data_IF_799431482427
#
_entry.id   IF_799431482427
#
_cell.length_a   1.000
_cell.length_b   1.000
_cell.length_c   1.000
_cell.angle_alpha   90.00
_cell.angle_beta   90.00
_cell.angle_gamma   90.00
#
_symmetry.space_group_name_H-M   'P 1'
#
loop_
_entity.id
_entity.type
_entity.pdbx_description
1 polymer ?
#
# COMPACT_ATOMS: atom_id res chain seq x y z
N UNK A 1 -19.86 17.50 -32.98
CA UNK A 1 -18.35 17.32 -32.19
C UNK A 1 -18.76 17.39 -30.88
N UNK A 2 -18.43 15.82 -30.56
CA UNK A 2 -18.81 15.82 -28.91
C UNK A 2 -17.35 16.02 -28.69
N UNK A 3 -18.37 16.95 -27.18
CA UNK A 3 -17.00 16.84 -26.29
C UNK A 3 -17.35 15.71 -25.42
N UNK A 4 -16.08 15.21 -26.02
CA UNK A 4 -14.68 14.14 -25.50
C UNK A 4 -15.11 14.37 -23.44
N UNK A 5 -15.58 13.81 -22.95
CA UNK A 5 -15.31 13.98 -21.69
C UNK A 5 -14.02 13.44 -21.13
N UNK A 6 -13.20 14.48 -21.07
CA UNK A 6 -11.52 14.36 -20.72
C UNK A 6 -12.77 14.11 -19.04
N UNK A 7 -12.89 12.91 -18.40
CA UNK A 7 -12.74 12.54 -17.55
C UNK A 7 -11.40 12.59 -16.70
N UNK A 8 -10.83 13.64 -16.14
CA UNK A 8 -10.40 14.02 -15.03
C UNK A 8 -10.51 12.80 -13.94
N UNK A 9 -9.80 11.44 -14.20
CA UNK A 9 -10.22 10.69 -13.18
C UNK A 9 -9.17 11.35 -11.93
N UNK A 10 -10.39 11.73 -11.00
CA UNK A 10 -9.64 12.76 -9.82
C UNK A 10 -9.83 11.42 -8.92
N UNK A 11 -9.15 10.63 -8.75
CA UNK A 11 -8.95 9.49 -8.01
C UNK A 11 -9.33 10.28 -6.26
N UNK A 12 -10.42 9.76 -5.65
CA UNK A 12 -10.57 10.39 -4.67
C UNK A 12 -9.48 9.91 -3.67
N UNK A 13 -9.07 10.87 -2.88
CA UNK A 13 -8.41 10.69 -1.69
C UNK A 13 -8.82 9.46 -0.63
N UNK A 14 -9.73 8.90 -0.25
CA UNK A 14 -10.08 7.77 -0.03
C UNK A 14 -9.89 6.28 -0.48
N UNK A 15 -9.76 6.71 -2.08
CA UNK A 15 -9.38 5.66 -2.78
C UNK A 15 -7.74 4.94 -2.92
N UNK A 16 -7.07 6.41 -2.44
CA UNK A 16 -5.53 5.57 -2.56
C UNK A 16 -5.55 5.08 -0.60
N UNK A 17 -6.20 6.28 0.38
CA UNK A 17 -5.88 5.71 1.42
C UNK A 17 -6.24 4.13 2.02
N UNK A 18 -7.25 3.31 1.30
CA UNK A 18 -7.78 2.21 1.09
C UNK A 18 -6.60 1.47 0.32
N UNK A 19 -6.08 2.07 -0.83
CA UNK A 19 -5.20 1.17 -1.46
C UNK A 19 -4.00 0.60 -0.89
N UNK A 20 -3.53 2.17 0.10
CA UNK A 20 -2.41 2.06 0.84
C UNK A 20 -2.40 1.38 2.28
N UNK A 21 -3.40 1.42 2.54
CA UNK A 21 -3.83 0.50 3.89
C UNK A 21 -4.28 -1.05 3.50
N UNK A 22 -4.56 -1.68 2.03
CA UNK A 22 -4.38 -2.89 1.84
C UNK A 22 -3.19 -3.03 1.44
N UNK A 23 -2.35 -2.17 0.97
CA UNK A 23 -0.64 -2.45 0.43
C UNK A 23 0.02 -2.96 2.14
N UNK A 24 -0.08 -1.88 2.97
CA UNK A 24 0.46 -1.79 3.80
C UNK A 24 0.25 -3.47 4.87
N UNK A 25 -1.16 -3.95 4.94
CA UNK A 25 -1.55 -5.33 5.39
C UNK A 25 -0.69 -6.01 4.69
N UNK A 26 -1.14 -6.65 3.39
CA UNK A 26 -0.22 -7.53 2.55
C UNK A 26 1.04 -7.58 2.98
N UNK A 27 2.02 -6.50 2.68
CA UNK A 27 3.13 -6.36 3.01
C UNK A 27 3.32 -7.11 4.94
N UNK A 28 2.56 -6.76 5.66
CA UNK A 28 2.48 -7.16 6.81
C UNK A 28 2.46 -8.97 7.09
N UNK A 29 1.56 -9.10 6.21
CA UNK A 29 1.35 -10.39 6.23
C UNK A 29 2.39 -11.46 5.66
N UNK A 30 2.72 -10.50 4.72
CA UNK A 30 4.31 -11.45 3.63
C UNK A 30 5.41 -11.27 4.51
N UNK A 31 5.53 -10.07 5.35
CA UNK A 31 6.66 -9.93 6.71
C UNK A 31 6.78 -10.76 7.66
N UNK A 32 5.01 -11.14 8.18
CA UNK A 32 5.09 -12.37 9.07
C UNK A 32 5.01 -13.78 8.43
N UNK A 33 5.18 -14.04 7.08
CA UNK A 33 5.54 -15.48 6.63
C UNK A 33 6.57 -15.54 6.17
N UNK A 34 7.82 -14.58 6.21
CA UNK A 34 9.06 -14.29 5.36
C UNK A 34 10.37 -14.14 6.44
N UNK A 35 9.77 -13.00 7.66
CA UNK A 35 11.15 -12.46 8.50
C UNK A 35 10.44 -12.91 9.55
N UNK A 36 9.31 -12.92 10.09
CA UNK A 36 9.22 -13.06 11.81
C UNK A 36 8.34 -14.08 12.26
N UNK A 37 8.86 -15.06 12.61
CA UNK A 37 8.53 -16.69 12.65
C UNK A 37 7.60 -16.17 13.77
N UNK A 38 6.38 -16.93 13.73
CA UNK A 38 4.87 -16.88 14.64
C UNK A 38 4.00 -15.64 14.91
N UNK A 39 5.01 -14.53 14.28
CA UNK A 39 4.44 -13.37 14.26
C UNK A 39 2.91 -12.84 13.35
N UNK A 40 3.06 -13.51 12.06
CA UNK A 40 1.34 -13.70 11.74
C UNK A 40 0.28 -13.91 12.44
N UNK A 41 0.30 -14.79 13.70
CA UNK A 41 -0.96 -15.18 14.30
C UNK A 41 -0.91 -14.57 15.98
N UNK A 42 0.18 -14.31 16.33
CA UNK A 42 0.90 -13.51 17.34
C UNK A 42 0.04 -11.64 17.52
N UNK A 43 -0.70 -11.81 18.36
CA UNK A 43 -1.68 -10.62 18.52
C UNK A 43 -0.45 -9.15 19.11
N UNK A 44 0.39 -9.94 19.84
CA UNK A 44 1.37 -8.97 20.57
C UNK A 44 2.78 -8.46 19.40
N UNK A 45 2.59 -9.25 18.30
CA UNK A 45 3.33 -9.03 17.10
C UNK A 45 2.52 -7.73 16.31
N UNK A 46 1.39 -7.77 16.62
CA UNK A 46 0.63 -6.75 15.69
C UNK A 46 0.37 -5.66 16.04
N UNK A 47 0.77 -5.46 17.34
CA UNK A 47 0.61 -4.27 18.38
C UNK A 47 2.06 -3.97 18.42
N UNK A 48 3.34 -4.73 18.51
CA UNK A 48 4.45 -4.25 18.44
C UNK A 48 4.76 -3.23 16.92
N UNK A 49 4.98 -2.17 16.98
CA UNK A 49 5.53 -1.27 16.30
C UNK A 49 6.45 -0.99 15.20
N UNK A 50 7.70 -1.44 16.08
CA UNK A 50 9.07 -1.99 15.22
C UNK A 50 8.39 -3.14 13.94
N UNK A 51 7.69 -3.99 14.37
CA UNK A 51 7.25 -4.98 13.42
C UNK A 51 6.28 -4.55 12.32
N UNK A 52 6.22 -3.01 12.41
CA UNK A 52 5.47 -2.28 11.24
C UNK A 52 6.54 -2.03 10.41
N UNK A 53 7.74 -1.12 10.62
CA UNK A 53 8.56 -0.79 10.14
C UNK A 53 8.86 -0.97 8.33
N UNK A 54 8.68 -2.47 8.54
CA UNK A 54 9.21 -3.06 7.34
C UNK A 54 8.06 -3.17 6.56
N UNK A 55 6.73 -3.77 7.18
CA UNK A 55 5.46 -3.15 5.90
C UNK A 55 5.13 -1.57 5.98
N UNK A 56 5.49 -0.54 6.25
CA UNK A 56 5.48 0.48 6.18
C UNK A 56 6.24 1.16 5.07
N UNK A 57 8.05 0.47 5.18
CA UNK A 57 8.30 1.13 3.98
C UNK A 57 8.15 0.55 3.45
N UNK A 58 7.76 -0.81 2.81
CA UNK A 58 7.23 -1.45 1.40
C UNK A 58 6.04 -0.85 0.89
N UNK A 59 5.16 -0.53 1.66
CA UNK A 59 3.95 0.49 1.57
C UNK A 59 4.16 1.40 0.41
N UNK A 60 5.05 2.68 1.05
CA UNK A 60 4.87 3.55 0.72
C UNK A 60 6.52 3.68 -0.49
N UNK A 61 7.03 2.83 -0.76
CA UNK A 61 8.18 2.25 -1.99
C UNK A 61 6.97 2.27 -2.75
N UNK A 62 5.73 0.85 -2.56
CA UNK A 62 5.11 0.67 -3.79
C UNK A 62 4.16 1.94 -4.27
N UNK A 63 3.35 2.18 -3.45
CA UNK A 63 3.09 3.28 -3.76
C UNK A 63 3.46 4.80 -4.50
N UNK A 64 4.88 4.91 -3.99
CA UNK A 64 5.40 6.12 -4.79
C UNK A 64 5.73 5.26 -6.22
N UNK A 65 5.90 3.91 -6.64
CA UNK A 65 6.12 3.85 -7.74
C UNK A 65 5.31 2.95 -8.45
N UNK A 66 3.55 3.06 -8.18
CA UNK A 66 2.40 3.23 -8.27
C UNK A 66 2.27 4.90 -9.15
N UNK A 67 2.46 5.60 -8.15
CA UNK A 67 2.42 6.70 -8.45
C UNK A 67 3.26 7.39 -9.77
N UNK A 68 4.47 7.09 -9.50
CA UNK A 68 5.88 7.40 -10.58
C UNK A 68 5.29 6.52 -11.77
N UNK A 69 4.70 5.64 -11.83
CA UNK A 69 4.57 4.66 -12.98
C UNK A 69 3.24 5.47 -13.67
N UNK A 70 2.10 5.54 -13.30
CA UNK A 70 1.30 6.29 -13.25
C UNK A 70 1.72 7.73 -14.36
N UNK A 71 2.54 8.09 -13.57
CA UNK A 71 2.95 9.41 -13.99
C UNK A 71 3.86 9.57 -15.71
N UNK A 72 4.16 8.41 -15.65
CA UNK A 72 5.28 8.18 -16.61
C UNK A 72 5.08 7.52 -17.44
N UNK A 73 3.66 6.96 -17.84
CA UNK A 73 3.15 5.92 -18.44
C UNK A 73 2.66 6.24 -19.54
N UNK A 74 2.32 7.87 -19.91
CA UNK A 74 2.15 8.44 -21.22
C UNK A 74 3.40 8.99 -22.09
#
# INVERSE_FOLDING_TARGET
>A
MNKGDVKEQRISPWKEVITFVCVLLLARILAGLTYIEGALFSAESWLTPHNWLGPLVTALVTEYAHFYWLRHRD
#
